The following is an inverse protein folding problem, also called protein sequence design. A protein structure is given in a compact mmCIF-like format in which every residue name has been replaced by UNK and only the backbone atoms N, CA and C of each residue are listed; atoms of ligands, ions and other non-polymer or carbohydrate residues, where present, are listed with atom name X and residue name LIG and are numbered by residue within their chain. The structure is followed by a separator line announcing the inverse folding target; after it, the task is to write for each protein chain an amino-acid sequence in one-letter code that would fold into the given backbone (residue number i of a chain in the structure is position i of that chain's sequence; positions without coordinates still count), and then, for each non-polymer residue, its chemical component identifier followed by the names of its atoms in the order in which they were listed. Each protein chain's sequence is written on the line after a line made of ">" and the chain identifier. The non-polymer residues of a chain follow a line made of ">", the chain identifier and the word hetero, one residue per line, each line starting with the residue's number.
data_IF_863687023508
#
_entry.id   IF_863687023508
#
_cell.length_a   1.000
_cell.length_b   1.000
_cell.length_c   1.000
_cell.angle_alpha   90.00
_cell.angle_beta   90.00
_cell.angle_gamma   90.00
#
_symmetry.space_group_name_H-M   'P 1'
#
loop_
_entity.id
_entity.type
_entity.pdbx_description
1 polymer ?
#
# COMPACT_ATOMS: atom_id res chain seq x y z
N UNK A 1 -24.03 -22.20 -7.74
CA UNK A 1 -22.58 -22.32 -6.96
C UNK A 1 -22.68 -23.62 -6.13
N UNK A 2 -21.23 -23.94 -5.67
CA UNK A 2 -21.34 -25.47 -5.09
C UNK A 2 -19.45 -25.53 -5.02
N UNK A 3 -19.85 -25.14 -3.38
CA UNK A 3 -18.37 -24.61 -3.35
C UNK A 3 -17.62 -25.07 -1.99
N UNK A 4 -17.03 -26.72 -1.58
CA UNK A 4 -16.78 -26.84 -0.46
C UNK A 4 -15.55 -26.55 0.09
N UNK A 5 -15.09 -26.20 0.71
CA UNK A 5 -13.82 -25.93 2.33
C UNK A 5 -13.94 -26.95 3.74
N UNK A 6 -12.92 -27.25 4.03
CA UNK A 6 -12.66 -27.93 4.55
C UNK A 6 -10.97 -27.89 5.36
N UNK A 7 -11.47 -27.20 6.43
CA UNK A 7 -9.68 -26.73 7.07
C UNK A 7 -9.58 -27.83 8.04
N UNK A 8 -7.94 -27.91 8.50
CA UNK A 8 -7.51 -29.44 9.34
C UNK A 8 -8.06 -28.53 11.10
N UNK A 9 -9.24 -30.10 11.33
CA UNK A 9 -9.46 -29.03 12.98
C UNK A 9 -10.90 -28.51 12.97
N UNK A 10 -11.32 -27.77 11.60
CA UNK A 10 -12.75 -26.87 11.13
C UNK A 10 -13.70 -27.72 10.92
N UNK A 11 -14.90 -27.02 10.84
CA UNK A 11 -16.49 -27.41 10.63
C UNK A 11 -16.04 -27.27 9.38
N UNK A 12 -16.73 -28.09 8.18
CA UNK A 12 -16.40 -28.20 6.93
C UNK A 12 -17.84 -27.27 6.88
N UNK A 13 -17.77 -26.59 5.32
CA UNK A 13 -19.01 -25.40 4.94
C UNK A 13 -19.12 -26.08 3.16
N UNK A 14 -19.91 -25.66 2.86
CA UNK A 14 -20.47 -25.87 1.02
C UNK A 14 -21.07 -24.52 1.00
N UNK A 15 -20.79 -23.94 -0.08
CA UNK A 15 -21.67 -22.88 -0.58
C UNK A 15 -22.59 -23.24 -1.71
N UNK A 16 -23.76 -23.13 -2.17
CA UNK A 16 -24.69 -23.37 -2.79
C UNK A 16 -25.28 -22.01 -3.05
N UNK A 17 -26.40 -22.15 -4.42
CA UNK A 17 -26.72 -21.02 -4.81
C UNK A 17 -27.83 -20.55 -3.91
N UNK A 18 -28.17 -21.23 -2.75
CA UNK A 18 -29.37 -20.54 -1.97
C UNK A 18 -29.08 -20.50 -0.44
N UNK A 19 -28.07 -21.25 -0.34
CA UNK A 19 -27.63 -21.74 1.35
C UNK A 19 -26.05 -22.23 1.27
N UNK A 20 -25.62 -21.67 3.05
CA UNK A 20 -24.75 -22.49 3.69
C UNK A 20 -24.79 -23.83 4.58
N UNK A 21 -24.36 -25.21 3.77
CA UNK A 21 -24.09 -26.22 4.94
C UNK A 21 -22.91 -25.88 5.24
N UNK A 22 -23.37 -25.53 6.97
CA UNK A 22 -21.90 -25.47 7.74
C UNK A 22 -21.76 -26.61 8.74
N UNK A 23 -21.35 -27.39 9.24
CA UNK A 23 -21.12 -28.68 9.66
C UNK A 23 -22.20 -29.60 10.07
N UNK A 24 -23.29 -29.74 9.04
CA UNK A 24 -24.05 -30.63 8.59
C UNK A 24 -25.48 -29.50 9.09
N UNK A 25 -25.27 -28.23 9.59
CA UNK A 25 -26.46 -27.41 9.82
C UNK A 25 -26.43 -26.39 8.39
N UNK A 26 -27.94 -26.38 7.70
CA UNK A 26 -28.53 -25.04 6.98
C UNK A 26 -28.52 -23.48 7.30
N UNK A 27 -27.81 -22.67 6.67
CA UNK A 27 -27.84 -21.51 6.88
C UNK A 27 -28.50 -21.28 4.76
N UNK A 28 -29.56 -20.08 5.22
CA UNK A 28 -30.20 -19.52 4.08
C UNK A 28 -28.96 -18.56 3.93
N UNK A 29 -29.29 -17.91 2.45
CA UNK A 29 -28.65 -16.80 2.16
C UNK A 29 -28.90 -15.22 2.94
N UNK A 30 -30.49 -15.74 2.70
CA UNK A 30 -31.74 -14.39 2.90
C UNK A 30 -31.36 -14.17 4.31
N UNK A 31 -30.69 -15.08 5.38
CA UNK A 31 -30.57 -15.08 6.70
C UNK A 31 -29.24 -14.67 7.34
N UNK A 32 -28.45 -14.28 6.08
CA UNK A 32 -27.16 -13.71 6.35
C UNK A 32 -27.45 -11.82 6.52
N UNK A 33 -27.08 -11.46 7.64
CA UNK A 33 -26.62 -9.90 7.76
C UNK A 33 -25.94 -9.08 7.97
N UNK A 34 -24.53 -9.81 7.53
CA UNK A 34 -23.46 -9.53 7.39
C UNK A 34 -22.68 -10.31 6.91
N UNK A 35 -21.55 -9.30 6.19
CA UNK A 35 -20.28 -10.78 5.28
C UNK A 35 -19.06 -9.43 5.54
N UNK A 36 -17.96 -10.84 6.20
CA UNK A 36 -16.42 -9.47 6.30
C UNK A 36 -15.52 -10.51 6.21
N UNK A 37 -14.30 -10.07 5.38
CA UNK A 37 -13.38 -10.80 5.11
C UNK A 37 -12.37 -10.66 6.56
N UNK A 38 -12.09 -11.57 7.37
CA UNK A 38 -11.07 -11.07 8.17
C UNK A 38 -10.03 -11.22 7.83
N UNK A 39 -8.99 -12.04 7.40
CA UNK A 39 -8.18 -12.25 6.48
C UNK A 39 -7.71 -13.03 5.34
N UNK A 40 -7.38 -13.04 4.47
CA UNK A 40 -7.21 -14.05 3.38
C UNK A 40 -6.39 -15.17 3.80
N UNK A 41 -6.12 -16.59 3.60
CA UNK A 41 -5.08 -17.69 3.87
C UNK A 41 -3.87 -17.17 3.39
N UNK A 42 -2.77 -17.25 3.88
CA UNK A 42 -1.37 -17.45 2.94
C UNK A 42 -0.54 -18.84 3.58
N UNK A 43 0.67 -19.25 3.08
CA UNK A 43 1.14 -20.52 3.28
C UNK A 43 1.33 -20.96 4.79
N UNK A 44 0.94 -21.85 5.30
CA UNK A 44 0.50 -22.27 6.84
C UNK A 44 -0.67 -21.71 7.66
N UNK A 45 -1.53 -20.44 7.51
CA UNK A 45 -2.51 -20.17 7.60
C UNK A 45 -3.98 -20.41 7.49
N UNK A 46 -4.72 -20.42 7.50
CA UNK A 46 -6.35 -20.25 7.18
C UNK A 46 -6.80 -19.12 6.90
N UNK A 47 -7.55 -18.67 5.90
CA UNK A 47 -8.46 -17.42 5.78
C UNK A 47 -9.57 -18.14 6.18
N UNK A 48 -10.43 -16.98 7.03
CA UNK A 48 -11.29 -16.58 7.58
C UNK A 48 -12.37 -15.19 6.87
N UNK A 49 -13.61 -16.19 6.59
CA UNK A 49 -15.07 -14.99 6.46
C UNK A 49 -15.82 -14.87 7.69
N UNK A 50 -15.89 -14.02 8.13
CA UNK A 50 -17.11 -14.16 9.00
C UNK A 50 -18.12 -13.27 8.63
N UNK A 51 -19.30 -14.39 8.61
CA UNK A 51 -20.74 -13.53 8.52
C UNK A 51 -21.24 -13.81 10.08
N UNK A 52 -22.74 -12.99 9.79
CA UNK A 52 -23.26 -12.90 10.75
C UNK A 52 -24.76 -13.71 10.31
N UNK A 53 -25.31 -14.68 10.57
CA UNK A 53 -26.41 -15.07 10.26
C UNK A 53 -27.68 -15.49 11.53
N UNK A 54 -28.78 -15.15 11.68
CA UNK A 54 -29.86 -15.08 12.60
C UNK A 54 -29.36 -14.37 14.04
N UNK A 55 -28.52 -13.35 13.71
CA UNK A 55 -27.91 -13.04 15.33
C UNK A 55 -26.55 -13.34 15.45
N UNK A 56 -26.46 -14.67 14.57
CA UNK A 56 -25.06 -15.97 15.34
C UNK A 56 -23.88 -15.60 14.25
N UNK A 57 -23.13 -15.11 14.94
CA UNK A 57 -21.08 -14.80 14.07
C UNK A 57 -21.34 -16.60 14.09
N UNK A 58 -20.73 -16.77 12.87
CA UNK A 58 -20.16 -17.95 12.12
C UNK A 58 -19.14 -17.76 11.21
N UNK A 59 -18.24 -18.41 11.70
CA UNK A 59 -16.70 -18.54 11.01
C UNK A 59 -16.37 -19.80 10.33
N UNK A 60 -16.29 -18.90 8.65
CA UNK A 60 -16.30 -19.99 7.58
C UNK A 60 -14.64 -19.83 6.99
N UNK A 61 -14.03 -20.53 7.56
CA UNK A 61 -12.30 -21.12 7.48
C UNK A 61 -12.25 -22.05 6.21
N UNK A 62 -11.06 -21.55 5.36
CA UNK A 62 -10.63 -22.31 4.45
C UNK A 62 -9.37 -22.04 4.26
N UNK A 63 -8.67 -23.70 3.83
CA UNK A 63 -7.08 -23.78 4.16
C UNK A 63 -6.63 -22.65 2.72
N UNK A 64 -5.57 -22.59 2.57
CA UNK A 64 -4.68 -21.43 1.64
C UNK A 64 -4.60 -22.68 -0.06
N UNK A 65 -4.61 -24.07 0.00
CA UNK A 65 -5.28 -24.70 -1.22
C UNK A 65 -6.45 -24.20 -1.70
N UNK A 66 -7.48 -23.72 -1.42
CA UNK A 66 -8.57 -22.85 -1.64
C UNK A 66 -9.18 -21.85 -1.72
N UNK A 67 -7.87 -21.61 -1.80
CA UNK A 67 -7.84 -19.33 -1.74
C UNK A 67 -8.72 -18.71 -2.75
N UNK A 68 -8.24 -19.64 -4.36
CA UNK A 68 -9.23 -18.94 -5.13
C UNK A 68 -10.78 -19.44 -5.40
N UNK A 69 -10.93 -20.25 -5.06
CA UNK A 69 -12.38 -20.66 -4.42
C UNK A 69 -12.85 -19.61 -3.41
N UNK A 70 -12.53 -19.57 -2.42
CA UNK A 70 -12.80 -18.84 -1.26
C UNK A 70 -12.97 -17.23 -1.46
N UNK A 71 -11.96 -17.33 -2.68
CA UNK A 71 -12.29 -15.58 -2.71
C UNK A 71 -13.78 -15.53 -4.07
N UNK A 72 -14.18 -16.66 -4.99
CA UNK A 72 -14.94 -17.07 -5.44
C UNK A 72 -16.06 -16.54 -4.82
N UNK A 73 -16.40 -17.62 -3.34
CA UNK A 73 -16.90 -17.60 -2.60
C UNK A 73 -17.35 -16.44 -1.65
N UNK A 74 -17.10 -15.51 -1.47
CA UNK A 74 -16.46 -14.21 -0.53
C UNK A 74 -17.05 -13.29 -2.04
N UNK A 75 -16.97 -13.32 -2.80
CA UNK A 75 -17.29 -12.13 -4.15
C UNK A 75 -19.12 -12.62 -4.03
N UNK A 76 -18.96 -13.48 -3.98
CA UNK A 76 -20.75 -14.16 -4.68
C UNK A 76 -21.78 -13.83 -3.32
N UNK A 77 -21.04 -14.14 -2.14
CA UNK A 77 -21.31 -13.68 -0.92
C UNK A 77 -21.76 -12.37 -0.76
N UNK A 78 -20.75 -11.19 -1.06
CA UNK A 78 -20.84 -9.94 -0.91
C UNK A 78 -22.12 -9.31 -2.23
N UNK A 79 -22.13 -10.15 -2.89
CA UNK A 79 -22.75 -9.75 -4.04
C UNK A 79 -24.38 -10.15 -3.89
N UNK A 80 -24.51 -11.31 -3.14
CA UNK A 80 -26.23 -11.54 -2.39
C UNK A 80 -26.46 -11.34 -1.27
N UNK A 81 -25.81 -10.87 -0.35
CA UNK A 81 -25.82 -10.98 1.12
C UNK A 81 -25.27 -9.43 1.42
N UNK A 82 -24.22 -9.24 1.18
CA UNK A 82 -23.36 -7.80 1.72
C UNK A 82 -23.72 -6.64 1.50
N UNK A 83 -24.07 -5.71 1.88
CA UNK A 83 -24.55 -3.82 2.12
C UNK A 83 -23.29 -3.51 1.31
N UNK A 84 -23.61 -2.43 0.67
CA UNK A 84 -22.63 -1.52 -0.37
C UNK A 84 -21.29 -1.07 0.61
N UNK A 85 -21.58 -0.96 1.81
CA UNK A 85 -20.38 -0.47 3.08
C UNK A 85 -19.17 -1.94 3.08
N UNK A 86 -19.66 -3.05 2.40
CA UNK A 86 -19.10 -4.47 3.14
C UNK A 86 -18.37 -4.75 1.80
N UNK A 87 -19.35 -4.55 0.77
CA UNK A 87 -18.48 -4.70 -0.93
C UNK A 87 -17.47 -3.28 -1.52
N UNK A 88 -17.56 -2.65 -0.50
CA UNK A 88 -16.95 -1.26 -0.33
C UNK A 88 -15.20 -1.60 -0.12
N UNK A 89 -16.03 -1.88 1.32
CA UNK A 89 -14.73 -2.49 2.31
C UNK A 89 -13.77 -3.46 1.70
N UNK A 90 -14.38 -4.21 0.83
CA UNK A 90 -13.81 -5.56 0.40
C UNK A 90 -12.97 -5.03 -0.56
N UNK A 91 -13.74 -4.11 -1.82
CA UNK A 91 -13.04 -3.73 -3.02
C UNK A 91 -11.82 -2.48 -2.65
N UNK A 92 -11.63 -1.69 -1.80
CA UNK A 92 -10.53 -1.11 -1.35
C UNK A 92 -9.79 -2.10 -1.09
N UNK A 93 -9.81 -3.91 -0.32
CA UNK A 93 -8.87 -4.45 -0.18
C UNK A 93 -8.45 -5.03 -1.31
N UNK A 94 -8.86 -5.16 -2.42
CA UNK A 94 -8.70 -5.63 -3.84
C UNK A 94 -8.04 -4.36 -5.28
N UNK A 95 -8.57 -3.24 -5.08
CA UNK A 95 -7.94 -2.34 -5.39
C UNK A 95 -6.12 -2.09 -5.55
N UNK A 96 -5.59 -2.06 -4.61
CA UNK A 96 -4.15 -1.73 -4.30
C UNK A 96 -3.15 -2.52 -3.68
N UNK A 97 -3.07 -3.96 -4.50
CA UNK A 97 -1.76 -5.04 -3.64
C UNK A 97 -1.33 -5.21 -4.97
N UNK A 98 -0.25 -5.23 -4.59
CA UNK A 98 1.01 -6.02 -5.75
C UNK A 98 0.71 -7.58 -5.30
N UNK A 99 0.98 -8.22 -6.52
CA UNK A 99 1.00 -10.49 -6.27
C UNK A 99 2.07 -10.31 -4.90
N UNK A 100 2.24 -11.49 -3.95
CA UNK A 100 2.71 -11.92 -3.22
C UNK A 100 4.24 -12.61 -3.94
N UNK A 101 3.88 -13.03 -5.65
CA UNK A 101 5.46 -13.78 -6.36
C UNK A 101 6.25 -12.39 -6.80
N UNK A 102 5.40 -11.83 -7.48
CA UNK A 102 6.19 -10.17 -7.94
C UNK A 102 6.72 -9.28 -6.81
N UNK A 103 6.38 -9.55 -5.78
CA UNK A 103 7.18 -8.32 -4.22
C UNK A 103 8.31 -9.50 -4.00
N UNK A 104 8.16 -10.47 -4.20
CA UNK A 104 9.42 -11.95 -4.00
C UNK A 104 10.10 -11.91 -4.76
N UNK A 105 9.95 -11.59 -6.04
CA UNK A 105 10.70 -12.03 -6.94
C UNK A 105 11.79 -10.40 -6.77
N UNK A 106 10.93 -9.44 -7.16
CA UNK A 106 11.33 -8.09 -7.01
C UNK A 106 12.61 -7.89 -5.85
N UNK A 107 12.46 -8.09 -4.44
CA UNK A 107 13.09 -8.48 -3.32
C UNK A 107 14.17 -9.10 -3.78
N UNK A 108 13.91 -10.74 -4.61
CA UNK A 108 15.54 -11.29 -4.66
C UNK A 108 16.09 -10.55 -5.27
N UNK A 109 15.81 -9.64 -6.70
CA UNK A 109 16.75 -9.16 -7.82
C UNK A 109 17.27 -7.82 -6.99
N UNK A 110 17.33 -7.64 -5.57
CA UNK A 110 18.04 -6.84 -5.31
C UNK A 110 19.43 -6.78 -4.92
N UNK A 111 20.48 -6.25 -5.35
CA UNK A 111 21.65 -6.73 -5.08
C UNK A 111 22.25 -6.93 -3.84
N UNK A 112 22.12 -6.01 -2.59
CA UNK A 112 22.33 -5.99 -1.54
C UNK A 112 20.80 -5.74 -0.89
N UNK A 113 20.39 -6.78 0.33
CA UNK A 113 19.07 -6.75 1.17
C UNK A 113 19.10 -7.30 1.91
N UNK A 114 18.78 -7.20 2.86
CA UNK A 114 18.54 -7.70 4.32
C UNK A 114 16.79 -7.79 5.03
N UNK A 115 16.59 -9.15 5.22
CA UNK A 115 15.66 -9.19 6.27
C UNK A 115 15.48 -10.37 7.20
N UNK A 116 16.66 -9.94 7.79
CA UNK A 116 16.68 -10.76 9.16
C UNK A 116 15.77 -10.19 10.22
N UNK A 117 15.35 -10.96 11.01
CA UNK A 117 14.29 -10.83 12.09
C UNK A 117 13.20 -10.36 11.64
N UNK A 118 12.64 -10.21 9.98
CA UNK A 118 11.39 -9.63 9.67
C UNK A 118 10.80 -9.75 8.54
N UNK A 119 10.80 -11.42 8.56
CA UNK A 119 10.22 -12.15 7.39
C UNK A 119 8.68 -12.09 7.66
N UNK A 120 7.81 -11.83 8.66
CA UNK A 120 6.44 -11.69 8.97
C UNK A 120 6.20 -10.03 8.21
N UNK A 121 7.26 -8.94 8.33
CA UNK A 121 6.78 -7.70 7.62
C UNK A 121 7.26 -7.52 6.19
N UNK A 122 7.87 -8.57 6.06
CA UNK A 122 7.96 -8.73 4.04
C UNK A 122 6.56 -9.91 3.78
N UNK A 123 6.25 -10.64 4.75
CA UNK A 123 4.44 -10.84 4.22
C UNK A 123 3.53 -10.03 3.91
N UNK A 124 3.51 -9.03 4.34
CA UNK A 124 2.61 -8.03 4.40
C UNK A 124 2.66 -7.25 3.50
N UNK A 125 3.78 -7.01 2.64
CA UNK A 125 4.35 -6.12 1.30
C UNK A 125 2.87 -6.21 0.43
N UNK A 126 2.61 -7.25 0.16
CA UNK A 126 2.11 -7.76 -1.36
C UNK A 126 0.48 -6.63 -1.05
N UNK A 127 0.39 -6.69 0.26
CA UNK A 127 -0.97 -5.70 0.73
C UNK A 127 -0.74 -4.44 1.01
N UNK A 128 0.25 -3.76 1.05
CA UNK A 128 0.84 -2.28 1.91
C UNK A 128 1.06 -1.91 0.25
N UNK A 129 1.96 -2.29 -0.69
CA UNK A 129 2.45 -1.69 -1.74
C UNK A 129 1.16 -2.08 -2.88
N UNK A 130 0.83 -0.14 -3.41
CA UNK A 130 0.07 -0.14 -4.30
C UNK A 130 0.48 -0.77 -5.47
N UNK A 131 0.17 -1.05 -6.70
CA UNK A 131 0.56 -2.19 -7.90
C UNK A 131 1.62 -1.01 -8.97
N UNK A 132 1.73 0.34 -8.74
CA UNK A 132 2.93 0.98 -9.24
C UNK A 132 3.21 1.33 -7.99
N UNK A 133 3.76 0.82 -7.50
CA UNK A 133 4.49 0.69 -6.16
C UNK A 133 5.66 -0.19 -6.30
N UNK A 134 7.02 0.36 -6.86
CA UNK A 134 8.24 -1.40 -6.50
C UNK A 134 9.16 -0.73 -5.60
N UNK A 135 10.42 -1.75 -5.12
CA UNK A 135 10.87 -1.72 -4.15
C UNK A 135 12.02 -1.14 -4.86
N UNK A 136 12.75 -0.46 -4.47
CA UNK A 136 13.67 -0.33 -4.84
C UNK A 136 15.16 -0.76 -4.45
N UNK A 137 15.46 -0.27 -2.91
CA UNK A 137 16.05 -1.06 -1.83
C UNK A 137 15.36 -1.37 -0.56
N UNK A 138 15.83 -2.60 0.59
CA UNK A 138 15.43 -3.20 1.43
C UNK A 138 16.78 -3.62 2.77
N UNK A 139 15.94 -3.07 3.90
CA UNK A 139 17.09 -3.53 4.75
C UNK A 139 16.41 -3.67 6.36
N UNK A 140 16.92 -4.34 7.34
CA UNK A 140 16.55 -4.13 8.45
C UNK A 140 17.56 -3.91 10.00
N UNK A 141 16.86 -3.53 10.61
CA UNK A 141 17.40 -3.03 11.91
C UNK A 141 16.35 -2.66 12.81
N UNK A 142 17.32 -2.01 14.19
CA UNK A 142 16.43 -2.08 14.86
C UNK A 142 16.36 -0.16 15.71
N UNK A 143 15.30 -0.07 15.98
CA UNK A 143 14.79 0.71 16.53
C UNK A 143 13.84 0.38 17.70
N UNK A 144 13.68 1.60 18.68
CA UNK A 144 13.19 1.62 20.50
C UNK A 144 13.61 -0.15 20.75
N UNK A 145 14.20 -0.67 20.61
CA UNK A 145 14.53 -2.14 20.77
C UNK A 145 13.90 -3.05 19.96
N UNK A 146 13.12 -2.94 18.87
CA UNK A 146 12.08 -3.78 17.94
C UNK A 146 12.82 -3.89 16.64
N UNK A 147 12.64 -5.13 16.02
CA UNK A 147 12.94 -5.30 14.82
C UNK A 147 11.81 -4.71 13.69
N UNK A 148 13.07 -3.79 13.04
CA UNK A 148 11.95 -3.02 11.39
C UNK A 148 12.18 -3.48 10.19
N UNK A 149 11.57 -3.55 9.66
CA UNK A 149 11.59 -3.80 7.93
C UNK A 149 12.00 -2.35 7.31
N UNK A 150 12.47 -1.88 6.49
CA UNK A 150 13.10 -0.58 5.94
C UNK A 150 12.68 -1.02 4.42
N UNK A 151 12.24 0.02 3.88
CA UNK A 151 11.89 -0.36 2.25
C UNK A 151 11.49 0.73 1.56
N UNK A 152 12.47 0.87 0.63
CA UNK A 152 13.04 1.89 0.13
C UNK A 152 11.55 1.94 -1.16
N UNK A 153 10.50 2.53 -1.64
CA UNK A 153 9.99 2.07 -3.32
C UNK A 153 10.15 3.38 -3.66
N UNK A 154 9.17 3.56 -4.98
CA UNK A 154 9.24 4.56 -5.94
C UNK A 154 8.92 5.59 -5.27
N UNK A 155 8.03 5.71 -4.24
CA UNK A 155 6.77 6.51 -3.55
C UNK A 155 7.53 7.07 -2.39
N UNK A 156 7.97 6.14 -1.62
CA UNK A 156 8.10 6.56 0.08
C UNK A 156 9.25 5.52 0.66
N UNK A 157 9.48 5.83 2.20
CA UNK A 157 10.11 5.01 2.48
C UNK A 157 9.30 4.62 3.50
N UNK A 158 9.17 2.68 3.93
CA UNK A 158 8.17 2.41 4.85
C UNK A 158 9.28 1.54 5.46
N UNK A 159 8.47 1.93 7.32
CA UNK A 159 9.14 1.03 8.42
C UNK A 159 8.03 0.51 8.55
N UNK A 160 8.33 -0.96 9.01
CA UNK A 160 7.39 -2.18 9.59
C UNK A 160 7.91 -2.85 10.71
N UNK A 161 7.12 -2.86 11.55
CA UNK A 161 7.05 -3.42 12.96
C UNK A 161 6.07 -4.37 12.56
N UNK A 162 6.02 -5.80 12.72
CA UNK A 162 4.94 -6.40 12.47
C UNK A 162 5.09 -7.66 14.19
N UNK A 163 5.04 -6.30 15.12
CA UNK A 163 4.62 -7.00 16.81
C UNK A 163 3.66 -7.99 16.77
N UNK A 164 4.07 -8.69 17.76
CA UNK A 164 2.95 -9.75 18.81
C UNK A 164 1.36 -9.33 18.20
N UNK A 165 0.86 -7.93 18.81
CA UNK A 165 -0.78 -7.64 18.67
C UNK A 165 -0.83 -7.26 17.54
N UNK A 166 0.38 -6.67 16.77
CA UNK A 166 -0.42 -5.62 15.45
C UNK A 166 0.81 -5.05 14.49
N UNK A 167 0.40 -4.16 13.63
CA UNK A 167 1.43 -4.11 12.38
C UNK A 167 1.52 -2.90 12.71
N UNK A 168 2.68 -2.04 13.08
CA UNK A 168 3.05 -1.08 12.97
C UNK A 168 3.90 -0.20 11.40
N UNK A 169 3.46 0.49 10.68
CA UNK A 169 3.45 0.76 9.62
C UNK A 169 3.82 2.63 9.95
N UNK A 170 5.42 2.90 9.52
CA UNK A 170 5.39 4.30 9.13
C UNK A 170 6.06 4.76 7.91
N UNK A 171 4.81 5.54 7.33
CA UNK A 171 5.36 5.80 6.03
C UNK A 171 5.95 6.55 5.71
N UNK A 172 6.70 7.58 4.95
CA UNK A 172 7.52 8.60 4.75
C UNK A 172 7.72 8.71 4.01
N UNK A 173 6.33 9.58 2.34
CA UNK A 173 6.81 10.42 1.15
C UNK A 173 8.25 10.46 0.70
N UNK A 174 9.00 10.73 -0.59
CA UNK A 174 9.74 10.91 -0.85
C UNK A 174 9.84 12.23 -1.16
N UNK A 175 9.43 13.14 -1.32
CA UNK A 175 9.47 14.69 -1.26
C UNK A 175 9.45 14.85 0.47
N UNK A 176 9.06 14.40 1.57
CA UNK A 176 9.29 15.20 2.83
C UNK A 176 10.67 14.45 3.06
N UNK A 177 11.41 13.42 2.66
CA UNK A 177 12.43 13.09 2.94
C UNK A 177 13.63 14.04 2.66
N UNK A 178 14.00 15.02 3.67
CA UNK A 178 15.27 15.95 3.73
C UNK A 178 16.50 15.31 3.60
N UNK A 179 16.76 14.69 4.51
CA UNK A 179 18.23 14.30 4.65
C UNK A 179 18.04 12.62 4.80
N UNK A 180 18.80 11.77 4.32
CA UNK A 180 19.25 10.57 4.60
C UNK A 180 21.34 10.68 5.26
N UNK A 181 21.48 10.13 6.26
CA UNK A 181 22.96 9.71 6.86
C UNK A 181 23.08 8.34 7.10
N UNK A 182 24.30 7.84 6.59
CA UNK A 182 24.61 6.79 7.64
C UNK A 182 26.04 6.80 8.09
N UNK A 183 25.88 5.86 8.92
CA UNK A 183 27.54 5.41 9.42
C UNK A 183 27.67 3.94 9.08
N UNK A 184 28.60 3.07 9.02
CA UNK A 184 29.35 2.56 9.20
C UNK A 184 30.21 1.66 10.67
N UNK A 185 29.91 0.53 11.22
CA UNK A 185 30.24 0.70 12.67
C UNK A 185 31.07 -1.00 12.56
N UNK A 186 32.20 -1.17 12.89
CA UNK A 186 32.84 -2.52 12.99
C UNK A 186 31.97 -3.62 12.52
N UNK A 187 31.09 -4.04 13.18
CA UNK A 187 29.81 -4.91 13.43
C UNK A 187 28.55 -4.81 12.43
N UNK A 188 27.76 -3.45 12.63
CA UNK A 188 26.97 -3.03 12.38
C UNK A 188 27.08 -1.68 11.98
N UNK A 189 26.09 -0.62 11.35
CA UNK A 189 25.90 0.74 11.37
C UNK A 189 24.48 1.01 11.68
N UNK A 190 24.06 2.32 10.98
CA UNK A 190 23.12 2.64 11.60
C UNK A 190 22.78 3.62 10.24
N UNK A 191 20.82 4.10 9.94
CA UNK A 191 20.64 5.03 9.06
C UNK A 191 19.98 5.83 9.62
N UNK A 192 20.19 7.33 9.12
CA UNK A 192 18.90 8.43 10.07
C UNK A 192 18.15 8.92 8.97
N UNK A 193 17.29 9.13 9.19
CA UNK A 193 16.11 9.85 7.70
C UNK A 193 15.51 10.72 8.58
N UNK A 194 15.66 11.99 7.74
CA UNK A 194 15.15 13.19 8.31
C UNK A 194 14.00 13.65 7.69
N UNK A 195 12.97 13.54 8.58
CA UNK A 195 11.64 14.84 7.48
C UNK A 195 11.43 15.52 8.70
N UNK A 196 11.64 16.81 7.79
CA UNK A 196 10.88 18.07 8.49
C UNK A 196 11.77 18.33 9.81
N UNK A 197 11.56 18.50 11.14
CA UNK A 197 12.14 18.31 12.57
C UNK A 197 12.15 17.05 12.70
N UNK A 198 11.97 15.80 12.12
CA UNK A 198 11.72 14.70 12.97
C UNK A 198 13.31 13.75 12.41
N UNK A 199 13.92 13.49 13.11
CA UNK A 199 15.07 12.36 12.76
C UNK A 199 15.00 11.18 13.21
N UNK A 200 14.75 10.21 12.44
CA UNK A 200 14.30 8.55 12.79
C UNK A 200 15.93 7.73 12.64
N UNK A 201 16.44 7.65 13.88
CA UNK A 201 17.59 6.68 13.70
C UNK A 201 17.13 5.08 13.60
N UNK A 202 17.68 3.99 12.41
CA UNK A 202 17.75 2.95 12.52
C UNK A 202 19.25 2.34 12.80
N UNK A 203 19.54 1.33 14.21
CA UNK A 203 20.72 0.95 14.56
C UNK A 203 20.67 -0.63 14.27
N UNK A 204 22.18 -1.22 14.23
CA UNK A 204 22.17 -2.53 13.91
C UNK A 204 21.64 -3.22 12.58
N UNK A 205 22.12 -2.32 11.44
CA UNK A 205 21.96 -2.58 10.64
C UNK A 205 23.07 -3.27 9.38
N UNK A 206 22.77 -4.51 8.98
CA UNK A 206 24.36 -5.04 7.98
C UNK A 206 24.86 -4.08 7.42
N UNK A 207 26.21 -4.08 7.50
CA UNK A 207 26.76 -3.05 7.00
C UNK A 207 26.56 -3.37 5.63
N UNK A 208 26.80 -4.49 4.76
CA UNK A 208 26.51 -4.91 3.31
C UNK A 208 25.52 -3.82 2.59
N UNK A 209 24.08 -3.56 3.29
CA UNK A 209 23.22 -2.73 2.64
C UNK A 209 23.00 -1.38 3.36
N UNK A 210 23.88 -1.09 4.52
CA UNK A 210 23.94 0.69 4.44
C UNK A 210 23.86 1.40 3.53
N UNK A 211 24.90 1.49 2.52
CA UNK A 211 25.62 2.05 1.44
C UNK A 211 24.09 2.14 0.04
N UNK A 212 24.49 0.84 -0.07
CA UNK A 212 23.22 0.81 -1.37
C UNK A 212 21.48 1.69 -0.63
N UNK A 213 21.18 1.43 0.62
CA UNK A 213 20.32 1.80 0.94
C UNK A 213 20.07 2.88 0.82
N UNK A 214 20.90 3.89 1.61
CA UNK A 214 21.14 5.07 1.76
C UNK A 214 21.30 5.94 0.31
N UNK A 215 22.01 5.03 -0.88
CA UNK A 215 22.38 5.95 -2.10
C UNK A 215 20.93 5.94 -3.26
N UNK A 216 20.35 4.91 -2.98
CA UNK A 216 19.25 4.40 -3.66
C UNK A 216 17.92 5.52 -2.92
N UNK A 217 17.68 5.57 -1.86
CA UNK A 217 16.89 6.90 -1.10
C UNK A 217 17.30 8.08 -1.66
N UNK A 218 18.41 8.39 -1.98
CA UNK A 218 18.90 9.61 -2.20
C UNK A 218 18.03 9.66 -3.70
N UNK A 219 18.79 8.58 -4.51
CA UNK A 219 18.75 8.45 -6.33
C UNK A 219 16.82 8.57 -6.48
N UNK A 220 15.98 7.96 -5.44
CA UNK A 220 14.66 7.58 -5.61
C UNK A 220 14.11 8.87 -5.49
N UNK A 221 14.44 10.23 -4.48
CA UNK A 221 14.31 11.32 -3.87
C UNK A 221 14.02 11.99 -5.48
N UNK A 222 15.41 12.19 -5.80
CA UNK A 222 15.82 13.11 -7.01
C UNK A 222 14.90 12.66 -8.57
N UNK A 223 14.83 11.17 -8.65
CA UNK A 223 13.38 10.74 -9.56
C UNK A 223 12.56 11.19 -8.79
N UNK A 224 11.63 11.32 -7.69
CA UNK A 224 10.69 11.63 -7.71
C UNK A 224 10.15 13.12 -7.92
N UNK A 225 11.34 13.90 -7.53
CA UNK A 225 11.40 15.16 -7.40
C UNK A 225 11.49 16.03 -8.58
N UNK A 226 12.14 14.97 -9.71
CA UNK A 226 12.05 15.40 -11.18
C UNK A 226 10.78 14.88 -11.83
N UNK A 227 10.26 13.81 -11.49
CA UNK A 227 9.08 13.07 -11.85
C UNK A 227 7.68 14.39 -11.76
N UNK A 228 7.69 15.15 -10.01
CA UNK A 228 6.35 16.05 -9.86
C UNK A 228 6.76 17.31 -10.30
N UNK A 229 7.79 17.46 -10.78
CA UNK A 229 8.20 18.98 -11.66
C UNK A 229 8.12 18.47 -13.34
N UNK A 230 8.08 17.45 -14.05
CA UNK A 230 7.94 17.05 -15.44
C UNK A 230 6.20 16.91 -15.19
N UNK A 231 5.47 16.62 -14.04
CA UNK A 231 4.09 16.81 -14.50
C UNK A 231 3.84 18.16 -14.79
N UNK A 232 4.17 19.49 -14.15
CA UNK A 232 3.93 20.76 -13.94
C UNK A 232 4.48 21.26 -15.62
N UNK A 233 5.43 21.04 -15.89
CA UNK A 233 5.90 21.12 -17.24
C UNK A 233 4.87 20.42 -18.46
N UNK A 234 4.23 19.36 -18.19
CA UNK A 234 3.60 19.28 -19.32
C UNK A 234 1.85 19.18 -19.88
N UNK A 235 1.51 20.13 -18.85
CA UNK A 235 0.18 20.53 -18.73
C UNK A 235 0.15 22.29 -19.36
N UNK A 236 1.11 22.09 -20.09
CA UNK A 236 1.56 23.95 -20.95
C UNK A 236 1.07 23.42 -22.52
N UNK A 237 0.53 22.21 -22.95
CA UNK A 237 0.15 22.29 -24.46
C UNK A 237 -1.18 22.08 -24.57
N UNK A 238 -2.15 22.92 -23.76
CA UNK A 238 -3.53 22.84 -24.15
C UNK A 238 -4.34 23.42 -22.91
N UNK A 239 -3.81 24.67 -23.13
CA UNK A 239 -3.75 26.29 -22.11
C UNK A 239 -4.97 26.93 -22.73
N UNK A 240 -6.40 26.38 -22.73
CA UNK A 240 -7.61 27.71 -22.90
C UNK A 240 -7.27 29.07 -22.74
N UNK A 241 -6.94 29.93 -23.78
CA UNK A 241 -7.28 31.05 -23.62
C UNK A 241 -7.60 31.97 -22.23
N UNK A 242 -8.34 31.17 -22.02
CA UNK A 242 -9.09 31.74 -20.27
C UNK A 242 -8.30 31.58 -19.13
N UNK A 243 -7.32 30.22 -19.26
CA UNK A 243 -6.14 30.22 -18.34
C UNK A 243 -5.15 31.34 -18.52
N UNK A 244 -4.15 31.40 -19.89
CA UNK A 244 -3.62 32.20 -19.76
C UNK A 244 -3.99 33.33 -19.17
N UNK A 245 -5.26 34.09 -19.31
CA UNK A 245 -5.85 35.32 -18.88
C UNK A 245 -5.85 35.76 -17.40
N UNK A 246 -6.22 34.49 -16.93
CA UNK A 246 -6.06 34.29 -14.93
C UNK A 246 -4.77 34.33 -14.46
N UNK A 247 -3.75 33.87 -15.25
CA UNK A 247 -2.30 33.87 -15.33
C UNK A 247 -1.86 34.93 -15.25
N UNK A 248 -2.19 35.84 -15.97
CA UNK A 248 -1.51 37.69 -16.70
C UNK A 248 -2.38 38.28 -15.42
N UNK A 249 -3.47 38.13 -14.90
CA UNK A 249 -4.69 39.14 -13.94
C UNK A 249 -3.95 38.79 -12.83
N UNK A 250 -3.54 37.64 -12.09
CA UNK A 250 -2.56 37.37 -10.71
C UNK A 250 -1.26 37.86 -10.43
N UNK A 251 -0.79 38.29 -12.07
CA UNK A 251 0.95 39.18 -11.91
C UNK A 251 0.07 40.38 -11.95
N UNK A 252 -0.63 40.85 -12.30
CA UNK A 252 -1.67 42.57 -12.86
C UNK A 252 -1.37 42.40 -10.88
N UNK A 253 -2.71 41.81 -10.01
CA UNK A 253 -2.28 42.35 -8.83
C UNK A 253 -1.81 41.82 -8.10
N UNK A 254 -0.57 41.40 -8.46
CA UNK A 254 0.55 40.82 -7.64
C UNK A 254 1.54 42.35 -7.72
N UNK A 255 1.32 43.17 -8.73
CA UNK A 255 1.75 44.25 -8.75
C UNK A 255 3.21 43.91 -9.82
N UNK A 256 3.30 43.02 -10.30
CA UNK A 256 4.18 42.59 -11.22
C UNK A 256 4.38 42.96 -13.10
N UNK A 257 2.69 43.50 -13.19
CA UNK A 257 2.37 44.44 -14.22
C UNK A 257 1.88 45.27 -13.81
N UNK A 258 1.92 46.17 -15.48
CA UNK A 258 0.54 47.63 -15.12
C UNK A 258 -0.93 47.49 -16.02
N UNK A 259 -1.18 48.01 -15.91
CA UNK A 259 -2.97 47.34 -16.44
C UNK A 259 -2.55 47.66 -18.01
N UNK A 260 -1.72 48.41 -18.27
CA UNK A 260 -1.33 48.65 -19.56
C UNK A 260 -1.17 47.86 -20.51
N UNK A 261 -0.26 47.09 -19.77
CA UNK A 261 0.95 46.01 -20.00
C UNK A 261 -0.35 44.46 -20.13
N UNK A 262 -0.97 44.46 -18.95
CA UNK A 262 -2.00 43.08 -18.98
C UNK A 262 -3.36 43.61 -20.29
N UNK A 263 -3.43 44.49 -20.59
CA UNK A 263 -4.31 45.09 -21.68
C UNK A 263 -3.88 44.45 -22.69
N UNK A 264 -2.44 45.41 -23.27
CA UNK A 264 -1.77 44.23 -24.42
C UNK A 264 -1.37 43.09 -24.47
N UNK A 265 -1.60 42.39 -23.65
CA UNK A 265 -1.33 40.76 -23.16
C UNK A 265 -3.21 40.10 -23.34
N UNK A 266 -4.01 40.82 -22.87
CA UNK A 266 -5.39 40.20 -23.27
C UNK A 266 -6.04 40.21 -24.44
N UNK A 267 -5.52 41.19 -25.01
CA UNK A 267 -5.57 41.89 -26.85
C UNK A 267 -5.48 40.51 -27.46
N UNK A 268 -3.60 39.66 -27.15
CA UNK A 268 -3.21 39.63 -28.02
C UNK A 268 -4.11 38.04 -27.92
N UNK A 269 -4.02 37.51 -26.35
CA UNK A 269 -4.72 36.19 -25.84
C UNK A 269 -5.95 36.35 -26.75
N UNK A 270 -6.77 37.09 -26.79
CA UNK A 270 -8.11 37.02 -27.36
C UNK A 270 -7.83 37.11 -29.11
N UNK A 271 -7.30 37.68 -29.05
CA UNK A 271 -6.95 37.59 -31.09
C UNK A 271 -7.83 39.16 -31.49
N UNK A 272 -8.03 39.77 -30.56
CA UNK A 272 -8.61 41.27 -31.16
C UNK A 272 -7.63 42.24 -31.39
#
# INVERSE_FOLDING_TARGET
>A
MNLKFKATLQKEWILLDDKIIYGGSEILLTDIESVDLMFKSSVGSNGLINIVANGKKVRLIYPDKSKENAEKALVYLLDNCGTEEEKLKYKKKLEYKRSTQDVKDEINTLPYKSVWGTRKEVSELPTILGEDEHIKALTSGLTDGKTWLIVCTTKRILMLDRGMIGLTLIDTPLDRINTITHTKGLLFGKISITDGATTRAIENIPNKTISFFADTVNNEVEVYKRNKNTFTTQVVNDVSPADELIKYKQLLDMGALTEEEFDIKKKEILGL
#
